data_IF_901700027438
#
_entry.id   IF_901700027438
#
_cell.length_a   1.000
_cell.length_b   1.000
_cell.length_c   1.000
_cell.angle_alpha   90.00
_cell.angle_beta   90.00
_cell.angle_gamma   90.00
#
_symmetry.space_group_name_H-M   'P 1'
#
loop_
_entity.id
_entity.type
_entity.pdbx_description
1 polymer ?
#
# COMPACT_ATOMS: atom_id res chain seq x y z
N UNK A 1 -7.98 -8.80 9.95
CA UNK A 1 -7.83 -10.28 9.10
C UNK A 1 -8.82 -11.13 9.30
N UNK A 2 -8.60 -11.74 7.91
CA UNK A 2 -10.29 -12.34 7.47
C UNK A 2 -10.64 -13.53 8.14
N UNK A 3 -11.19 -14.24 8.89
CA UNK A 3 -11.53 -15.33 9.87
C UNK A 3 -11.77 -16.32 8.13
N UNK A 4 -11.97 -17.65 8.89
CA UNK A 4 -12.24 -18.52 7.92
C UNK A 4 -13.32 -18.90 7.00
N UNK A 5 -14.80 -17.88 7.49
CA UNK A 5 -16.02 -17.94 6.71
C UNK A 5 -15.55 -16.20 6.28
N UNK A 6 -14.24 -15.85 5.86
CA UNK A 6 -14.85 -14.64 4.78
C UNK A 6 -14.92 -13.39 6.28
N UNK A 7 -15.66 -13.65 7.46
CA UNK A 7 -15.23 -12.20 8.31
C UNK A 7 -13.85 -11.64 8.77
N UNK A 8 -14.12 -10.56 9.32
CA UNK A 8 -13.24 -9.64 9.85
C UNK A 8 -12.96 -9.83 11.45
N UNK A 9 -12.08 -10.45 11.77
CA UNK A 9 -11.49 -10.78 13.20
C UNK A 9 -11.28 -9.52 13.87
N UNK A 10 -12.08 -8.99 14.92
CA UNK A 10 -12.48 -7.41 15.63
C UNK A 10 -10.16 -7.66 16.40
N UNK A 11 -9.99 -8.68 16.79
CA UNK A 11 -8.78 -8.79 17.32
C UNK A 11 -7.46 -8.59 16.33
N UNK A 12 -6.66 -8.23 16.67
CA UNK A 12 -5.16 -7.96 15.75
C UNK A 12 -4.30 -9.65 16.54
N UNK A 13 -3.91 -10.27 15.29
CA UNK A 13 -3.06 -11.20 15.89
C UNK A 13 -1.63 -10.74 16.49
N UNK A 14 -0.99 -9.91 15.92
CA UNK A 14 0.58 -10.06 16.55
C UNK A 14 -0.10 -7.82 16.17
N UNK A 15 1.22 -7.70 16.73
CA UNK A 15 1.29 -5.85 16.39
C UNK A 15 3.23 -5.98 16.37
N UNK A 16 3.77 -5.33 15.70
CA UNK A 16 5.41 -4.73 15.23
C UNK A 16 6.08 -4.80 16.76
N UNK A 17 5.75 -4.46 18.08
CA UNK A 17 6.27 -4.15 19.29
C UNK A 17 6.12 -6.07 19.43
N UNK A 18 5.32 -6.60 19.49
CA UNK A 18 4.97 -7.96 19.92
C UNK A 18 6.06 -8.72 18.71
N UNK A 19 6.19 -8.97 17.49
CA UNK A 19 7.07 -9.40 16.53
C UNK A 19 8.41 -8.36 17.32
N UNK A 20 8.94 -7.31 17.40
CA UNK A 20 10.24 -7.33 17.72
C UNK A 20 10.67 -7.49 19.22
N UNK A 21 9.47 -7.65 19.73
CA UNK A 21 9.96 -8.59 21.08
C UNK A 21 10.13 -10.02 21.12
N UNK A 22 9.55 -10.57 20.04
CA UNK A 22 10.01 -11.83 19.76
C UNK A 22 11.63 -12.28 19.10
N UNK A 23 11.93 -11.06 18.27
CA UNK A 23 13.04 -11.16 17.73
C UNK A 23 14.49 -11.07 18.57
N UNK A 24 14.60 -9.97 19.11
CA UNK A 24 15.00 -10.08 20.51
C UNK A 24 15.15 -11.11 21.07
N UNK A 25 14.42 -11.86 21.31
CA UNK A 25 14.50 -13.58 21.73
C UNK A 25 15.25 -14.45 20.87
N UNK A 26 14.89 -14.24 19.96
CA UNK A 26 15.18 -15.21 19.39
C UNK A 26 16.28 -14.75 18.23
N UNK A 27 17.26 -14.14 18.68
CA UNK A 27 18.64 -13.46 18.60
C UNK A 27 20.15 -14.62 17.63
N UNK A 28 19.42 -15.76 17.97
CA UNK A 28 20.60 -16.58 17.89
C UNK A 28 20.10 -17.38 16.52
N UNK A 29 18.80 -17.26 15.94
CA UNK A 29 18.21 -17.70 14.91
C UNK A 29 18.01 -17.18 13.43
N UNK A 30 18.87 -18.39 12.60
CA UNK A 30 19.33 -17.66 11.12
C UNK A 30 18.00 -16.97 10.34
N UNK A 31 18.10 -16.13 9.96
CA UNK A 31 17.10 -14.75 9.31
C UNK A 31 16.30 -13.48 10.29
N UNK A 32 17.18 -13.74 11.51
CA UNK A 32 16.96 -13.00 12.54
C UNK A 32 16.79 -11.05 12.03
N UNK A 33 17.94 -11.28 12.11
CA UNK A 33 18.55 -10.03 11.51
C UNK A 33 17.94 -9.36 10.13
N UNK A 34 17.76 -10.20 9.11
CA UNK A 34 16.73 -9.67 7.77
C UNK A 34 15.58 -9.25 8.21
N UNK A 35 14.90 -10.23 9.07
CA UNK A 35 13.69 -9.78 9.90
C UNK A 35 13.52 -8.19 10.56
N UNK A 36 14.56 -8.41 11.31
CA UNK A 36 14.39 -6.79 12.32
C UNK A 36 14.80 -5.90 11.54
N UNK A 37 15.91 -6.06 9.70
CA UNK A 37 16.00 -4.94 9.15
C UNK A 37 14.43 -4.71 8.21
N UNK A 38 13.86 -5.62 8.15
CA UNK A 38 12.74 -5.50 7.31
C UNK A 38 11.18 -4.95 8.07
N UNK A 39 11.26 -4.82 9.29
CA UNK A 39 10.48 -4.66 10.66
C UNK A 39 9.82 -2.81 10.63
N UNK A 40 11.02 -2.34 9.59
CA UNK A 40 10.45 -1.02 9.85
C UNK A 40 9.59 -0.79 8.83
N UNK A 41 9.49 -2.11 7.85
CA UNK A 41 8.76 -1.35 6.73
C UNK A 41 6.92 -2.44 6.47
N UNK A 42 7.09 -2.87 8.05
CA UNK A 42 5.86 -3.76 8.01
C UNK A 42 4.49 -2.55 8.38
N UNK A 43 3.55 -2.67 8.19
CA UNK A 43 2.50 -1.48 8.35
C UNK A 43 1.53 -2.19 8.76
N UNK A 44 1.01 -1.79 10.05
CA UNK A 44 -0.24 -2.64 10.80
C UNK A 44 -1.36 -2.21 9.75
N UNK A 45 -2.75 -2.62 10.27
CA UNK A 45 -4.22 -2.12 10.14
C UNK A 45 -4.48 -2.73 8.58
N UNK A 46 -3.87 -3.43 8.00
CA UNK A 46 -4.25 -4.35 6.86
C UNK A 46 -5.66 -5.33 6.84
N UNK A 47 -6.28 -5.10 6.22
CA UNK A 47 -8.07 -5.47 6.14
C UNK A 47 -7.48 -6.76 5.22
N UNK A 48 -6.57 -7.21 4.34
CA UNK A 48 -6.37 -8.32 3.49
C UNK A 48 -5.03 -8.27 2.93
N UNK A 49 -4.63 -9.90 2.76
CA UNK A 49 -3.47 -10.15 2.00
C UNK A 49 -2.73 -9.32 0.88
N UNK A 50 -3.82 -9.16 0.02
CA UNK A 50 -3.86 -8.34 -1.09
C UNK A 50 -3.12 -6.70 -0.87
N UNK A 51 -3.88 -6.16 0.24
CA UNK A 51 -3.73 -4.85 0.92
C UNK A 51 -2.09 -5.09 1.25
N UNK A 52 -2.22 -5.73 2.13
CA UNK A 52 -0.50 -5.70 2.49
C UNK A 52 0.86 -6.25 1.58
N UNK A 53 0.57 -7.36 0.27
CA UNK A 53 1.07 -7.35 -0.55
C UNK A 53 1.18 -6.20 -0.85
N UNK A 54 0.56 -5.34 -1.74
CA UNK A 54 0.17 -4.15 -2.79
C UNK A 54 1.46 -2.67 -1.77
N UNK A 55 0.85 -3.10 -0.48
CA UNK A 55 1.41 -1.41 0.34
C UNK A 55 3.33 -1.94 0.38
N UNK A 56 3.69 -3.09 0.30
CA UNK A 56 5.22 -4.07 0.55
C UNK A 56 5.63 -3.68 -1.00
N UNK A 57 4.98 -3.60 -1.98
CA UNK A 57 5.29 -3.73 -3.25
C UNK A 57 5.82 -2.16 -3.42
N UNK A 58 4.82 -1.09 -2.84
CA UNK A 58 5.03 0.22 -3.19
C UNK A 58 5.94 1.20 -2.25
N UNK A 59 6.06 0.59 -0.87
CA UNK A 59 6.77 1.59 -0.18
C UNK A 59 8.06 0.31 0.43
N UNK A 60 8.16 -0.61 0.15
CA UNK A 60 9.62 -0.96 0.47
C UNK A 60 10.72 -0.55 -0.24
N UNK A 61 12.07 -0.45 0.45
CA UNK A 61 13.10 -0.22 -0.10
C UNK A 61 13.39 -0.87 -1.17
N UNK A 62 14.04 -0.27 -2.82
CA UNK A 62 14.22 -1.39 -3.91
C UNK A 62 15.20 -2.04 -3.73
N UNK A 63 16.48 -2.04 -2.76
CA UNK A 63 17.27 -2.82 -2.12
C UNK A 63 16.53 -4.22 -1.69
N UNK A 64 15.21 -3.69 -1.46
CA UNK A 64 14.57 -5.38 -0.78
C UNK A 64 13.84 -5.64 -1.39
N UNK A 65 13.14 -5.14 -3.00
CA UNK A 65 12.61 -5.51 -3.61
C UNK A 65 11.48 -4.73 -4.07
N UNK A 66 11.19 -3.43 -3.11
CA UNK A 66 9.70 -2.80 -3.06
C UNK A 66 10.37 -1.74 -4.24
N UNK A 67 8.95 -0.47 -4.18
CA UNK A 67 9.55 0.31 -5.09
C UNK A 67 10.09 2.12 -4.80
N UNK A 68 9.40 1.38 -3.36
CA UNK A 68 10.06 2.99 -2.32
C UNK A 68 9.77 4.38 -2.65
N UNK A 69 8.07 4.07 -2.80
CA UNK A 69 7.03 5.09 -3.69
C UNK A 69 7.17 6.19 -2.54
N UNK A 70 7.26 5.78 -0.97
CA UNK A 70 6.68 7.05 0.15
C UNK A 70 6.91 6.31 1.12
N UNK A 71 6.35 6.55 2.04
CA UNK A 71 5.89 6.15 3.45
C UNK A 71 4.33 5.64 3.26
N UNK A 72 4.51 4.76 3.45
CA UNK A 72 2.53 3.83 3.61
C UNK A 72 2.39 4.05 5.30
N UNK A 73 0.89 3.96 4.54
CA UNK A 73 -0.04 3.62 5.88
C UNK A 73 -1.05 3.25 5.41
N UNK A 74 -1.77 2.20 6.09
CA UNK A 74 -2.76 0.95 5.55
C UNK A 74 -3.83 1.67 5.78
N UNK A 75 -4.76 1.93 5.37
CA UNK A 75 -6.40 1.94 6.04
C UNK A 75 -6.73 3.40 6.99
N UNK A 76 -5.74 4.03 6.70
CA UNK A 76 -5.90 5.77 7.09
C UNK A 76 -7.11 6.44 7.28
N UNK A 77 -8.05 6.57 8.19
CA UNK A 77 -8.94 7.69 7.94
C UNK A 77 -8.97 9.04 7.40
N UNK A 78 -9.81 9.28 6.88
CA UNK A 78 -9.98 10.59 6.25
C UNK A 78 -11.10 11.00 6.30
N UNK A 79 -11.56 12.55 6.96
CA UNK A 79 -12.63 13.32 6.95
C UNK A 79 -12.57 14.89 6.17
N UNK A 80 -13.71 13.91 5.15
CA UNK A 80 -14.28 15.19 4.34
C UNK A 80 -15.61 16.33 4.90
N UNK A 81 -15.33 17.42 5.07
CA UNK A 81 -16.06 17.84 4.94
C UNK A 81 -17.36 18.46 3.48
N UNK A 82 -18.06 17.80 3.59
CA UNK A 82 -19.02 17.42 2.51
C UNK A 82 -20.62 18.67 2.82
N UNK A 83 -21.00 19.65 2.20
CA UNK A 83 -21.92 20.54 2.28
C UNK A 83 -22.54 21.15 0.78
N UNK A 84 -23.40 21.80 0.63
CA UNK A 84 -24.28 22.27 0.09
C UNK A 84 -25.35 23.10 0.49
N UNK A 85 -25.33 24.24 -0.04
CA UNK A 85 -26.05 25.69 -0.16
C UNK A 85 -26.44 26.11 -1.27
N UNK A 86 -28.16 25.95 -1.06
CA UNK A 86 -29.07 26.71 -2.60
C UNK A 86 -29.32 27.79 -1.72
N UNK A 87 -28.96 28.35 -0.97
CA UNK A 87 -29.41 29.30 -0.77
C UNK A 87 -30.79 29.51 0.58
N UNK A 88 -31.25 28.66 0.69
CA UNK A 88 -31.85 28.29 1.70
C UNK A 88 -32.02 27.53 2.84
N UNK A 89 -31.22 26.75 2.49
CA UNK A 89 -30.58 25.53 3.54
C UNK A 89 -28.79 25.64 3.35
N UNK A 90 -28.32 25.46 4.61
CA UNK A 90 -26.90 24.84 4.60
C UNK A 90 -27.07 23.45 5.36
N UNK A 91 -26.96 22.57 4.82
CA UNK A 91 -26.20 21.17 5.45
C UNK A 91 -24.73 21.18 4.70
N UNK A 92 -24.22 20.55 6.08
CA UNK A 92 -22.63 20.46 6.64
C UNK A 92 -23.15 18.86 6.90
N UNK A 93 -22.21 17.86 6.19
CA UNK A 93 -21.79 16.62 6.37
C UNK A 93 -20.05 16.05 6.61
N UNK A 94 -19.94 15.43 7.62
CA UNK A 94 -18.81 14.77 7.67
C UNK A 94 -18.45 13.24 7.18
N UNK A 95 -18.28 13.14 6.27
CA UNK A 95 -17.92 11.43 5.57
C UNK A 95 -16.65 10.95 5.90
N UNK A 96 -16.87 10.25 6.30
CA UNK A 96 -15.16 9.55 7.12
C UNK A 96 -14.80 8.58 5.51
N UNK A 97 -14.19 8.73 4.95
CA UNK A 97 -13.38 7.23 4.19
C UNK A 97 -12.02 7.09 4.17
N UNK A 98 -11.68 5.94 4.57
CA UNK A 98 -10.72 4.90 4.32
C UNK A 98 -10.22 4.48 3.38
N UNK A 99 -9.02 4.77 2.78
CA UNK A 99 -8.34 4.22 1.16
C UNK A 99 -7.58 2.98 1.88
N UNK A 100 -7.65 1.96 1.48
CA UNK A 100 -6.65 1.06 1.55
C UNK A 100 -5.45 0.96 2.31
N UNK A 101 -4.48 1.76 1.18
CA UNK A 101 -2.87 2.77 1.16
C UNK A 101 -2.77 4.14 0.97
N UNK A 102 -2.59 4.72 2.06
CA UNK A 102 -1.80 5.81 1.79
C UNK A 102 -0.29 5.96 1.67
N UNK A 103 -0.30 6.39 0.36
CA UNK A 103 1.55 6.88 0.17
C UNK A 103 1.84 8.25 0.63
N UNK A 104 2.57 8.71 1.42
CA UNK A 104 2.89 10.19 1.34
C UNK A 104 4.41 10.13 1.44
N UNK A 105 5.04 11.14 0.03
CA UNK A 105 5.75 11.59 -0.35
C UNK A 105 7.28 11.85 1.23
N UNK A 106 7.94 11.46 0.69
CA UNK A 106 9.45 11.62 1.92
C UNK A 106 9.48 13.27 1.43
N UNK A 107 9.19 13.84 2.44
CA UNK A 107 9.27 15.38 2.66
C UNK A 107 11.00 15.29 2.71
N UNK A 108 11.81 15.23 2.32
CA UNK A 108 13.29 15.89 2.30
C UNK A 108 13.39 17.08 1.89
N UNK A 109 12.28 18.23 2.46
CA UNK A 109 12.19 19.30 1.48
C UNK A 109 11.69 20.47 2.53
N UNK A 110 12.62 21.47 3.30
CA UNK A 110 11.90 22.34 4.07
C UNK A 110 10.74 23.41 3.52
N UNK A 111 10.43 23.94 4.39
CA UNK A 111 8.99 24.89 4.11
C UNK A 111 9.41 25.53 2.87
N UNK A 112 10.58 26.21 3.02
CA UNK A 112 11.07 27.17 2.41
C UNK A 112 10.84 26.78 0.24
N UNK A 113 10.88 25.77 0.00
CA UNK A 113 10.95 24.85 -0.99
C UNK A 113 9.46 24.68 -1.78
N UNK A 114 7.84 24.54 -0.35
CA UNK A 114 7.03 24.51 -0.69
C UNK A 114 6.12 26.07 -0.97
N UNK A 115 6.96 26.81 -0.32
CA UNK A 115 6.58 28.35 -0.45
C UNK A 115 7.29 29.19 -2.08
N UNK A 116 8.54 28.38 -2.78
CA UNK A 116 8.69 28.69 -3.51
C UNK A 116 8.21 27.98 -5.08
N UNK A 117 7.01 27.15 -4.91
CA UNK A 117 6.02 26.28 -6.22
C UNK A 117 7.36 25.08 -6.57
N UNK A 118 8.26 25.10 -5.66
CA UNK A 118 9.47 23.53 -6.11
C UNK A 118 9.27 22.53 -5.84
N UNK A 119 8.21 22.41 -5.11
CA UNK A 119 7.08 21.20 -4.48
C UNK A 119 6.18 20.85 -5.10
N UNK A 120 5.88 19.63 -5.53
CA UNK A 120 4.93 18.95 -6.24
C UNK A 120 3.53 19.13 -5.68
N UNK A 121 2.50 19.47 -6.11
CA UNK A 121 0.97 19.95 -6.09
C UNK A 121 0.55 18.61 -5.06
N UNK A 122 1.19 17.53 -5.27
CA UNK A 122 0.62 16.38 -4.74
C UNK A 122 1.61 16.02 -3.72
N UNK A 123 1.44 15.59 -2.35
CA UNK A 123 2.16 14.73 -1.51
C UNK A 123 1.99 13.26 -0.71
N UNK A 124 0.76 13.29 -1.29
CA UNK A 124 -0.07 12.16 -0.94
C UNK A 124 -0.67 11.50 -2.36
N UNK A 125 -0.56 10.32 -2.53
CA UNK A 125 -1.34 9.68 -3.29
C UNK A 125 -2.36 8.12 -2.23
N UNK A 126 -3.31 8.53 -2.69
CA UNK A 126 -4.66 7.29 -1.78
C UNK A 126 -4.53 6.24 -3.19
N UNK A 127 -4.53 4.97 -2.77
CA UNK A 127 -4.55 3.56 -3.53
C UNK A 127 -5.62 2.99 -2.80
N UNK A 128 -7.19 2.27 -3.90
CA UNK A 128 -7.12 1.08 -3.54
C UNK A 128 -7.84 0.64 -4.07
N UNK A 129 -7.56 -0.91 -3.30
CA UNK A 129 -7.53 -2.50 -4.19
C UNK A 129 -8.70 -2.50 -4.62
N UNK A 130 -9.20 -2.41 -6.02
CA UNK A 130 -10.42 -3.02 -6.59
C UNK A 130 -10.13 -4.97 -6.73
N UNK A 131 -11.21 -5.56 -6.45
CA UNK A 131 -10.88 -6.70 -6.30
C UNK A 131 -12.49 -7.28 -7.47
N UNK A 132 -12.10 -7.26 -8.34
CA UNK A 132 -13.20 -7.74 -9.35
C UNK A 132 -14.16 -8.62 -9.09
N UNK A 133 -14.95 -8.80 -8.14
CA UNK A 133 -16.33 -9.50 -7.70
C UNK A 133 -17.03 -9.08 -8.68
N UNK A 134 -17.22 -10.36 -9.66
CA UNK A 134 -18.04 -10.35 -10.94
C UNK A 134 -19.93 -9.93 -10.40
N UNK A 135 -19.99 -9.88 -9.04
CA UNK A 135 -21.49 -9.80 -8.88
C UNK A 135 -22.17 -8.17 -8.21
N UNK A 136 -21.30 -7.50 -8.07
CA UNK A 136 -21.82 -6.20 -7.63
C UNK A 136 -22.31 -5.24 -9.11
N UNK A 137 -23.85 -5.17 -8.58
CA UNK A 137 -24.52 -4.79 -9.06
C UNK A 137 -25.08 -2.77 -9.58
N UNK A 138 -25.43 -2.54 -10.01
CA UNK A 138 -25.17 -0.82 -10.93
C UNK A 138 -25.50 0.02 -9.21
N UNK A 139 -25.62 -0.66 -8.23
CA UNK A 139 -25.63 0.76 -6.87
C UNK A 139 -23.94 0.66 -6.15
N UNK A 140 -23.44 -0.50 -6.38
CA UNK A 140 -22.01 -0.60 -6.00
C UNK A 140 -21.08 0.56 -6.84
N UNK A 141 -21.86 0.20 -7.98
CA UNK A 141 -20.64 1.34 -8.80
C UNK A 141 -20.66 2.68 -8.56
N UNK A 142 -22.08 2.96 -8.77
CA UNK A 142 -22.88 4.20 -7.87
C UNK A 142 -21.83 4.52 -6.57
N UNK A 143 -21.54 3.89 -5.69
CA UNK A 143 -21.08 4.21 -4.56
C UNK A 143 -19.64 4.33 -4.37
N UNK A 144 -18.50 3.02 -5.37
CA UNK A 144 -17.50 3.39 -5.35
C UNK A 144 -16.99 4.43 -6.54
N UNK A 145 -17.88 5.24 -6.99
CA UNK A 145 -17.27 6.14 -7.93
C UNK A 145 -17.83 7.70 -7.45
N UNK A 146 -18.68 7.71 -6.03
CA UNK A 146 -18.92 8.61 -5.41
C UNK A 146 -18.06 8.55 -4.29
N UNK A 147 -17.37 7.48 -3.63
CA UNK A 147 -16.24 7.62 -2.79
C UNK A 147 -15.13 7.87 -3.61
N UNK A 148 -15.20 7.72 -4.68
CA UNK A 148 -13.81 8.16 -5.37
C UNK A 148 -13.67 9.94 -5.92
N UNK A 149 -14.87 10.13 -6.16
CA UNK A 149 -15.01 12.12 -6.04
C UNK A 149 -14.66 12.50 -4.59
N UNK A 150 -15.68 11.58 -4.03
CA UNK A 150 -15.13 12.81 -2.50
C UNK A 150 -13.82 12.49 -1.78
N UNK A 151 -12.79 11.78 -2.01
CA UNK A 151 -11.15 11.44 -2.09
C UNK A 151 -11.04 12.32 -2.88
N UNK A 152 -11.00 12.55 -4.17
CA UNK A 152 -10.32 13.57 -5.20
C UNK A 152 -10.62 14.81 -4.43
N UNK A 153 -11.35 15.28 -4.05
CA UNK A 153 -11.99 16.44 -3.47
C UNK A 153 -10.80 16.82 -2.01
N UNK A 154 -9.66 16.37 -1.86
CA UNK A 154 -8.94 16.36 -0.93
C UNK A 154 -7.81 17.14 -1.63
N UNK A 155 -7.27 18.49 -0.96
CA UNK A 155 -5.99 19.51 -1.88
C UNK A 155 -4.88 18.32 -1.26
N UNK A 156 -4.51 18.43 -2.70
CA UNK A 156 -2.30 17.95 -2.19
C UNK A 156 -2.58 16.31 -2.97
N UNK A 157 -3.84 15.96 -2.53
CA UNK A 157 -4.08 13.89 -2.68
C UNK A 157 -4.60 14.04 -4.51
N UNK A 158 -3.73 12.69 -4.54
CA UNK A 158 -3.87 11.82 -6.05
C UNK A 158 -4.51 10.92 -5.58
N UNK A 159 -5.69 10.46 -6.44
CA UNK A 159 -6.38 9.37 -5.96
C UNK A 159 -6.26 8.07 -6.92
N UNK A 160 -5.91 7.20 -6.45
CA UNK A 160 -5.99 5.75 -7.91
C UNK A 160 -6.62 4.37 -7.56
N UNK A 161 -6.92 3.56 -8.32
CA UNK A 161 -7.79 2.10 -7.98
C UNK A 161 -6.58 1.45 -8.81
N UNK A 162 -6.18 0.00 -8.32
CA UNK A 162 -5.30 -0.96 -8.62
C UNK A 162 -6.86 -1.96 -8.51
N UNK A 163 -7.03 -2.38 -9.78
CA UNK A 163 -8.11 -3.79 -10.54
C UNK A 163 -7.18 -4.71 -9.77
N UNK A 164 -7.69 -5.72 -9.96
CA UNK A 164 -6.98 -7.54 -10.34
C UNK A 164 -6.36 -7.42 -11.54
N UNK A 165 -6.40 -6.67 -12.52
CA UNK A 165 -6.05 -7.04 -13.78
C UNK A 165 -4.66 -6.32 -13.64
N UNK A 166 -4.70 -4.86 -13.09
CA UNK A 166 -3.69 -4.38 -13.54
C UNK A 166 -2.70 -5.21 -12.31
N UNK A 167 -2.79 -5.79 -10.92
CA UNK A 167 -2.08 -6.39 -10.00
C UNK A 167 -1.64 -7.15 -10.18
N UNK A 168 -2.34 -8.30 -10.97
CA UNK A 168 -2.03 -9.35 -11.33
C UNK A 168 -0.91 -9.45 -12.30
N UNK A 169 -1.02 -8.47 -13.47
CA UNK A 169 -0.15 -8.96 -14.21
C UNK A 169 1.32 -7.74 -14.09
N UNK A 170 2.24 -7.95 -13.96
CA UNK A 170 3.82 -7.47 -13.27
C UNK A 170 4.44 -6.05 -13.74
N UNK A 171 4.11 -5.77 -15.54
CA UNK A 171 4.04 -5.08 -16.22
C UNK A 171 2.93 -4.00 -15.99
N UNK A 172 1.63 -3.93 -15.96
CA UNK A 172 0.47 -3.11 -15.45
C UNK A 172 0.83 -2.59 -14.26
N UNK A 173 0.85 -3.98 -13.23
CA UNK A 173 1.25 -2.98 -11.86
C UNK A 173 2.26 -2.13 -11.63
N UNK A 174 3.65 -2.37 -12.24
CA UNK A 174 4.60 -1.41 -12.42
C UNK A 174 4.71 0.05 -13.14
N UNK A 175 3.64 0.07 -14.19
CA UNK A 175 3.26 1.37 -15.04
C UNK A 175 2.57 1.88 -13.81
N UNK A 176 1.61 1.55 -13.19
CA UNK A 176 0.84 2.36 -12.82
C UNK A 176 1.50 2.55 -11.75
N UNK A 177 2.70 2.09 -10.76
CA UNK A 177 3.43 2.75 -9.71
C UNK A 177 4.37 3.76 -10.29
N UNK A 178 5.06 3.72 -11.70
CA UNK A 178 5.17 4.75 -12.17
C UNK A 178 4.42 6.09 -12.11
N UNK A 179 3.00 6.23 -12.23
CA UNK A 179 2.32 7.09 -12.78
C UNK A 179 2.60 7.62 -11.37
N UNK A 180 2.02 6.95 -10.60
CA UNK A 180 2.19 7.13 -8.56
C UNK A 180 3.04 8.01 -8.20
N UNK A 181 4.52 7.27 -8.50
CA UNK A 181 5.47 8.04 -8.55
C UNK A 181 6.14 9.34 -9.13
N UNK A 182 5.47 9.95 -10.50
CA UNK A 182 5.32 10.70 -11.07
C UNK A 182 4.71 11.85 -10.08
N UNK A 183 3.43 11.58 -9.79
CA UNK A 183 2.57 12.53 -9.30
C UNK A 183 2.92 12.57 -7.85
N UNK A 184 3.87 11.90 -6.54
CA UNK A 184 4.55 12.32 -5.41
C UNK A 184 5.88 13.12 -5.98
N UNK A 185 6.45 12.53 -6.46
CA UNK A 185 7.79 13.12 -6.64
C UNK A 185 8.63 13.92 -7.77
N UNK A 186 7.34 14.30 -8.54
CA UNK A 186 7.60 14.97 -9.72
C UNK A 186 8.94 14.83 -10.36
N UNK A 187 9.51 15.15 -11.29
CA UNK A 187 11.14 14.64 -12.18
C UNK A 187 12.12 14.17 -11.39
N UNK A 188 11.84 13.93 -9.68
CA UNK A 188 13.00 13.01 -9.41
C UNK A 188 12.90 11.81 -10.11
N UNK A 189 14.30 11.42 -10.32
CA UNK A 189 14.67 10.29 -11.15
C UNK A 189 14.25 9.24 -10.27
N UNK A 190 13.95 8.00 -10.86
CA UNK A 190 13.63 6.81 -9.78
C UNK A 190 14.73 6.67 -8.98
N UNK A 191 14.56 6.05 -7.56
CA UNK A 191 15.89 5.42 -6.84
C UNK A 191 17.20 4.64 -7.91
N UNK A 192 16.23 3.72 -8.80
CA UNK A 192 16.88 2.63 -9.89
C UNK A 192 18.03 3.59 -10.50
N UNK A 193 18.49 4.72 -10.45
CA UNK A 193 18.94 5.35 -11.24
C UNK A 193 20.46 5.48 -10.96
N UNK A 194 20.70 5.32 -9.59
CA UNK A 194 21.80 5.49 -9.03
C UNK A 194 22.71 4.05 -9.80
N UNK A 195 24.35 3.87 -10.12
CA UNK A 195 24.61 3.25 -11.14
C UNK A 195 24.29 1.66 -9.94
N UNK A 196 24.17 0.55 -10.31
CA UNK A 196 24.07 -0.41 -10.11
C UNK A 196 25.45 -1.32 -10.62
N UNK A 197 26.04 -2.60 -9.94
CA UNK A 197 26.89 -3.12 -11.13
C UNK A 197 25.36 -4.18 -11.62
N UNK A 198 25.46 -4.84 -12.49
CA UNK A 198 24.48 -6.04 -13.29
C UNK A 198 24.15 -6.94 -11.87
N UNK A 199 25.03 -7.31 -11.16
CA UNK A 199 24.72 -8.26 -10.32
C UNK A 199 23.79 -7.65 -9.45
N UNK A 200 23.84 -6.66 -9.41
CA UNK A 200 22.83 -5.77 -8.42
C UNK A 200 21.49 -5.52 -8.59
N UNK A 201 21.56 -5.09 -9.78
CA UNK A 201 20.52 -4.70 -10.61
C UNK A 201 19.69 -6.37 -10.77
N UNK A 202 20.17 -7.58 -10.94
CA UNK A 202 19.88 -9.10 -11.53
C UNK A 202 19.03 -9.34 -9.99
N UNK A 203 19.86 -9.11 -8.32
CA UNK A 203 19.51 -9.22 -7.74
C UNK A 203 18.32 -8.67 -7.33
N UNK A 204 17.79 -7.30 -7.16
CA UNK A 204 16.65 -6.33 -7.01
C UNK A 204 15.46 -7.16 -8.09
N UNK A 205 16.15 -7.07 -9.29
CA UNK A 205 14.67 -7.88 -9.91
C UNK A 205 14.30 -8.55 -9.81
N UNK A 206 15.09 -9.85 -9.33
CA UNK A 206 14.74 -11.03 -8.43
C UNK A 206 13.65 -11.33 -7.11
N UNK A 207 14.55 -9.88 -6.93
CA UNK A 207 13.61 -9.55 -5.02
C UNK A 207 12.24 -8.87 -5.95
N UNK A 208 11.88 -8.25 -6.77
CA UNK A 208 10.58 -7.96 -7.22
C UNK A 208 9.99 -8.86 -7.41
N UNK A 209 10.51 -9.67 -8.38
CA UNK A 209 9.48 -10.94 -8.93
C UNK A 209 8.81 -11.61 -7.61
N UNK A 210 9.73 -11.69 -6.69
CA UNK A 210 9.18 -12.69 -5.68
C UNK A 210 8.04 -12.15 -4.69
N UNK A 211 8.35 -10.65 -4.50
CA UNK A 211 7.30 -10.13 -4.15
C UNK A 211 6.35 -10.31 -4.49
N UNK A 212 6.11 -9.56 -5.84
CA UNK A 212 4.84 -9.64 -6.52
C UNK A 212 4.19 -11.16 -6.55
N UNK A 213 5.32 -12.04 -7.05
CA UNK A 213 4.45 -13.14 -7.03
C UNK A 213 3.89 -13.53 -5.78
N UNK A 214 4.66 -13.85 -4.74
CA UNK A 214 4.04 -13.85 -3.50
C UNK A 214 2.53 -13.34 -2.76
N UNK A 215 2.39 -12.29 -4.00
CA UNK A 215 1.37 -11.52 -3.41
C UNK A 215 0.03 -12.19 -3.94
N UNK A 216 0.53 -12.36 -5.71
CA UNK A 216 -0.40 -12.46 -6.57
C UNK A 216 -0.94 -13.80 -7.02
N UNK A 217 0.28 -14.71 -6.93
CA UNK A 217 0.36 -16.33 -7.92
C UNK A 217 0.50 -17.13 -6.68
N UNK A 218 0.36 -16.73 -5.36
CA UNK A 218 0.68 -17.93 -4.29
C UNK A 218 -0.57 -18.63 -4.16
N UNK A 219 -1.13 -18.80 -4.47
CA UNK A 219 -2.48 -19.65 -4.25
C UNK A 219 -1.88 -21.09 -3.94
N UNK A 220 -0.64 -21.83 -4.28
CA UNK A 220 0.11 -22.76 -3.94
C UNK A 220 0.70 -22.48 -2.45
N UNK A 221 0.95 -21.45 -1.86
CA UNK A 221 1.72 -21.31 -0.77
C UNK A 221 0.55 -21.74 0.22
N UNK A 222 -0.78 -21.35 0.94
CA UNK A 222 -1.82 -22.27 1.30
C UNK A 222 -2.05 -23.69 1.48
N UNK A 223 -1.76 -23.78 0.13
CA UNK A 223 -1.36 -25.23 0.35
C UNK A 223 -0.36 -26.24 1.04
N UNK A 224 0.80 -25.45 0.78
CA UNK A 224 2.56 -25.95 0.91
C UNK A 224 2.16 -25.76 2.93
N UNK A 225 1.87 -24.64 3.00
CA UNK A 225 1.42 -24.35 4.72
C UNK A 225 0.39 -25.00 5.28
N UNK A 226 -0.14 -25.30 4.77
CA UNK A 226 -1.40 -26.19 5.42
C UNK A 226 -0.70 -27.64 5.65
N UNK A 227 -0.11 -27.91 4.68
CA UNK A 227 0.74 -29.30 5.28
C UNK A 227 1.82 -29.73 5.81
N UNK A 228 2.51 -28.31 6.22
CA UNK A 228 3.43 -28.09 7.13
C UNK A 228 2.68 -27.73 8.53
N UNK A 229 1.62 -27.41 8.78
CA UNK A 229 1.00 -27.21 10.18
C UNK A 229 0.01 -28.19 10.33
N UNK A 230 0.04 -29.38 9.78
CA UNK A 230 -0.56 -30.58 10.03
C UNK A 230 0.18 -31.72 10.38
N UNK A 231 1.62 -31.74 10.37
CA UNK A 231 2.69 -32.27 10.82
C UNK A 231 3.14 -31.85 11.99
N UNK A 232 2.57 -30.81 12.91
CA UNK A 232 3.12 -30.25 13.93
C UNK A 232 1.88 -30.38 15.03
N UNK A 233 1.01 -30.89 14.90
CA UNK A 233 -0.22 -30.75 15.85
C UNK A 233 -0.81 -32.63 16.08
#
# INVERSE_FOLDING_TARGET
VTSRDGGMRDSRLTTKELIAAYLDRASKVRGVAKAEALLPYVEEGSRSPRESGLCMFMSVPAHYGGLALGKAELNKKYYIRDGYNDGRNRKLRVLERTPDITLTAKAEVGLDKVRAGLLPEVLTALVDYDSDTIHDGSEKIHKDAERRNELQMLNGVAYFTVTTDQASDYEKLVRLCERIRRKLHRNKRPIFNRPMTEEQRRRVLRLKDEIWRRTWHNAGLRQRLRLKYVEFL
#
